data_IF_439984138047
#
_entry.id   IF_439984138047
#
_cell.length_a   1.000
_cell.length_b   1.000
_cell.length_c   1.000
_cell.angle_alpha   90.00
_cell.angle_beta   90.00
_cell.angle_gamma   90.00
#
_symmetry.space_group_name_H-M   'P 1'
#
loop_
_entity.id
_entity.type
_entity.pdbx_description
1 polymer ?
#
# COMPACT_ATOMS: atom_id res chain seq x y z
N UNK A 1 -11.96 -48.15 -8.65
CA UNK A 1 -11.56 -47.74 -7.08
C UNK A 1 -10.70 -46.81 -6.85
N UNK A 2 -10.31 -45.37 -7.15
CA UNK A 2 -9.79 -44.58 -6.32
C UNK A 2 -10.00 -43.14 -6.27
N UNK A 3 -10.72 -42.57 -5.88
CA UNK A 3 -11.65 -41.07 -5.58
C UNK A 3 -10.16 -40.11 -5.20
N UNK A 4 -10.68 -38.99 -6.09
CA UNK A 4 -9.29 -37.80 -5.92
C UNK A 4 -9.80 -37.47 -4.29
N UNK A 5 -8.45 -37.76 -3.75
CA UNK A 5 -8.16 -36.94 -2.96
C UNK A 5 -7.94 -35.17 -3.27
N UNK A 6 -8.88 -34.20 -3.86
CA UNK A 6 -8.64 -33.36 -3.23
C UNK A 6 -8.85 -32.52 -1.97
N UNK A 7 -8.01 -32.96 -1.56
CA UNK A 7 -7.84 -32.11 0.19
C UNK A 7 -7.56 -30.66 0.15
N UNK A 8 -8.41 -29.81 0.83
CA UNK A 8 -8.38 -28.84 0.70
C UNK A 8 -7.01 -28.12 1.06
N UNK A 9 -6.25 -26.96 -0.15
CA UNK A 9 -4.72 -26.40 0.27
C UNK A 9 -4.90 -26.02 1.65
N UNK A 10 -4.60 -26.22 2.71
CA UNK A 10 -4.58 -25.10 4.21
C UNK A 10 -3.25 -24.50 4.31
N UNK A 11 -3.63 -23.66 3.23
CA UNK A 11 -2.14 -22.86 3.11
C UNK A 11 -2.18 -21.59 2.32
N UNK A 12 -3.19 -20.54 2.33
CA UNK A 12 -3.69 -19.39 2.19
C UNK A 12 -3.63 -18.56 3.58
N UNK A 13 -2.72 -18.51 4.31
CA UNK A 13 -1.74 -17.25 5.37
C UNK A 13 -3.15 -16.43 4.72
N UNK A 14 -3.40 -15.79 5.20
CA UNK A 14 -5.06 -14.82 5.33
C UNK A 14 -4.26 -13.71 5.80
N UNK A 15 -2.47 -13.13 5.40
CA UNK A 15 -2.15 -11.85 5.22
C UNK A 15 -3.05 -10.81 4.77
N UNK A 16 -3.78 -10.28 5.68
CA UNK A 16 -4.72 -9.49 5.92
C UNK A 16 -4.04 -8.35 4.81
N UNK A 17 -4.76 -7.86 4.08
CA UNK A 17 -3.57 -6.57 2.93
C UNK A 17 -3.92 -5.65 4.42
N UNK A 18 -2.76 -4.70 3.85
CA UNK A 18 -2.83 -3.64 5.10
C UNK A 18 -1.89 -2.58 4.39
N UNK A 19 -1.91 -1.39 4.48
CA UNK A 19 -1.67 -0.09 4.34
C UNK A 19 -0.28 0.46 4.69
N UNK A 20 0.29 0.55 3.89
CA UNK A 20 2.43 1.04 4.09
C UNK A 20 2.18 2.50 3.80
N UNK A 21 3.02 3.00 3.72
CA UNK A 21 3.48 4.76 3.75
C UNK A 21 4.29 4.65 2.71
N UNK A 22 4.50 5.26 1.44
CA UNK A 22 5.69 5.50 0.39
C UNK A 22 5.80 7.19 0.52
N UNK A 23 6.83 7.58 -0.07
CA UNK A 23 7.04 8.87 -0.83
C UNK A 23 6.97 8.87 -2.26
N UNK A 24 6.16 9.71 -2.93
CA UNK A 24 5.85 9.40 -4.26
C UNK A 24 6.56 11.01 -4.43
N UNK A 25 8.02 10.44 -5.36
CA UNK A 25 8.52 12.05 -5.84
C UNK A 25 7.77 12.90 -6.99
N UNK A 26 7.06 12.07 -7.91
CA UNK A 26 6.53 12.60 -8.52
C UNK A 26 5.66 13.66 -8.53
N UNK A 27 4.93 13.69 -7.01
CA UNK A 27 4.15 14.84 -6.53
C UNK A 27 4.51 16.02 -5.45
N UNK A 28 6.15 15.64 -5.53
CA UNK A 28 6.63 16.58 -4.43
C UNK A 28 6.97 16.25 -3.44
N UNK A 29 7.17 15.03 -2.92
CA UNK A 29 8.10 13.93 -2.33
C UNK A 29 6.85 13.86 -1.47
N UNK A 30 5.21 13.93 -1.52
CA UNK A 30 4.32 13.95 -0.57
C UNK A 30 4.50 11.95 -0.29
N UNK A 31 4.24 11.71 1.64
CA UNK A 31 3.95 10.36 1.62
C UNK A 31 2.16 9.96 1.42
N UNK A 32 2.34 9.03 0.48
CA UNK A 32 0.76 8.63 0.32
C UNK A 32 0.42 6.92 1.14
N UNK A 33 -0.22 6.27 1.10
CA UNK A 33 -0.65 4.98 1.53
C UNK A 33 -0.95 4.02 -0.03
N UNK A 34 -0.21 2.79 0.18
CA UNK A 34 -0.08 2.05 -0.87
C UNK A 34 -0.89 1.14 0.03
N UNK A 35 -1.19 -0.24 -0.97
CA UNK A 35 -1.86 -1.52 -0.42
C UNK A 35 -0.15 -2.11 -0.33
N UNK A 36 -0.17 -2.98 0.50
CA UNK A 36 1.15 -3.94 0.65
C UNK A 36 1.10 -4.95 -0.14
N UNK A 37 -0.17 -5.31 -1.03
CA UNK A 37 -0.40 -6.73 -1.77
C UNK A 37 0.63 -5.72 -3.52
N UNK A 38 0.37 -4.43 -3.61
CA UNK A 38 0.40 -3.48 -4.65
C UNK A 38 1.66 -3.49 -4.74
N UNK A 39 2.55 -2.82 -2.97
CA UNK A 39 4.15 -2.99 -3.36
C UNK A 39 4.52 -3.89 -3.35
N UNK A 40 4.29 -5.37 -2.99
CA UNK A 40 5.16 -6.48 -2.67
C UNK A 40 4.83 -6.82 -4.41
N UNK A 41 4.08 -6.95 -4.98
CA UNK A 41 4.03 -7.06 -6.71
C UNK A 41 5.09 -6.13 -7.75
N UNK A 42 5.99 -6.87 -8.29
CA UNK A 42 7.25 -6.37 -8.73
C UNK A 42 6.38 -5.68 -10.33
N UNK A 43 5.33 -7.05 -11.13
CA UNK A 43 5.10 -6.43 -12.22
C UNK A 43 3.61 -4.99 -11.94
N UNK A 44 3.44 -4.71 -11.19
CA UNK A 44 2.40 -3.37 -10.81
C UNK A 44 3.46 -2.54 -11.71
N UNK A 45 3.58 -1.79 -12.53
CA UNK A 45 4.40 -0.60 -13.25
C UNK A 45 3.18 0.53 -12.78
N UNK A 46 1.94 0.74 -12.52
CA UNK A 46 1.10 1.86 -11.85
C UNK A 46 0.69 1.28 -10.52
N UNK A 47 0.64 2.22 -9.46
CA UNK A 47 0.50 2.13 -7.57
C UNK A 47 -0.66 2.66 -8.16
N UNK A 48 -2.21 2.47 -7.34
CA UNK A 48 -3.05 3.26 -6.77
C UNK A 48 -2.70 3.51 -5.65
N UNK A 49 -2.62 4.94 -5.17
CA UNK A 49 -2.93 5.02 -3.93
C UNK A 49 -4.27 5.34 -3.28
N UNK A 50 -4.45 5.04 -1.75
CA UNK A 50 -5.71 5.50 -0.90
C UNK A 50 -6.64 6.74 -1.48
N UNK A 51 -5.89 7.45 -1.42
CA UNK A 51 -6.08 8.92 -1.81
C UNK A 51 -6.68 9.09 -3.11
N UNK A 52 -6.60 8.09 -3.75
CA UNK A 52 -7.28 7.83 -5.03
C UNK A 52 -8.51 7.05 -5.66
N UNK A 53 -8.84 5.88 -4.59
CA UNK A 53 -9.46 4.69 -4.75
C UNK A 53 -11.03 5.27 -5.24
N UNK A 54 -11.27 6.54 -4.58
CA UNK A 54 -12.59 7.04 -5.00
C UNK A 54 -12.97 8.17 -5.74
N UNK A 55 -11.61 8.16 -6.73
CA UNK A 55 -12.17 8.57 -7.78
C UNK A 55 -12.51 8.30 -8.85
N UNK A 56 -13.39 8.49 -10.33
CA UNK A 56 -13.72 8.51 -10.91
C UNK A 56 -12.29 8.14 -12.67
N UNK A 57 -11.89 8.64 -12.35
CA UNK A 57 -10.38 8.17 -13.45
C UNK A 57 -9.13 8.59 -12.67
N UNK A 58 -8.69 7.86 -12.04
CA UNK A 58 -7.05 8.19 -11.30
C UNK A 58 -6.17 8.38 -11.83
N UNK A 59 -5.09 8.84 -11.49
CA UNK A 59 -4.04 9.26 -11.97
C UNK A 59 -3.24 8.20 -11.45
N UNK A 60 -3.10 7.16 -11.63
CA UNK A 60 -2.22 6.28 -10.88
C UNK A 60 -0.50 6.77 -11.02
N UNK A 61 -0.30 6.47 -9.29
CA UNK A 61 1.18 6.98 -9.50
C UNK A 61 2.37 5.66 -10.22
N UNK A 62 3.51 5.96 -10.90
CA UNK A 62 4.70 5.26 -11.57
C UNK A 62 4.96 4.70 -10.45
N UNK A 63 5.62 3.34 -10.76
CA UNK A 63 6.41 2.36 -9.80
C UNK A 63 7.68 3.18 -9.44
N UNK A 64 8.44 3.42 -10.65
CA UNK A 64 9.79 4.05 -10.34
C UNK A 64 9.70 5.45 -9.44
N UNK A 65 8.40 6.11 -9.36
CA UNK A 65 8.75 7.42 -8.67
C UNK A 65 8.03 7.01 -6.95
N UNK A 66 8.08 5.75 -6.57
CA UNK A 66 7.92 5.32 -5.06
C UNK A 66 8.53 4.38 -4.73
N UNK A 67 8.88 5.56 -3.17
CA UNK A 67 9.80 4.24 -2.26
C UNK A 67 9.78 2.94 -2.18
N UNK A 68 11.18 2.54 -2.52
CA UNK A 68 10.77 1.14 -2.62
C UNK A 68 10.64 0.68 -1.36
N UNK A 69 10.76 0.90 -0.27
CA UNK A 69 10.81 0.78 1.12
C UNK A 69 9.70 1.56 1.60
N UNK A 70 9.28 1.07 2.85
CA UNK A 70 8.16 1.97 3.37
C UNK A 70 8.85 2.85 4.51
N UNK A 71 8.01 4.19 4.56
CA UNK A 71 8.57 5.19 5.65
C UNK A 71 7.75 5.57 6.56
N UNK A 72 8.33 6.61 7.56
CA UNK A 72 7.95 7.21 8.06
C UNK A 72 7.46 9.04 7.78
N UNK A 73 6.34 9.24 7.45
CA UNK A 73 5.80 10.40 6.80
C UNK A 73 6.91 11.22 7.76
N UNK A 74 7.24 12.61 6.91
CA UNK A 74 7.75 13.58 7.84
C UNK A 74 6.61 14.34 7.91
N UNK A 75 6.76 14.83 8.69
CA UNK A 75 5.81 16.66 9.42
C UNK A 75 5.60 17.27 8.55
N UNK A 76 4.35 17.67 7.27
CA UNK A 76 4.05 18.45 6.46
C UNK A 76 4.46 18.10 5.11
N UNK A 77 4.65 16.78 4.84
CA UNK A 77 4.71 16.16 3.87
C UNK A 77 4.14 14.91 3.48
N UNK A 78 2.66 14.96 3.85
CA UNK A 78 2.10 13.73 4.27
C UNK A 78 0.57 14.04 3.38
N UNK A 79 0.03 13.60 2.50
CA UNK A 79 -0.44 13.62 1.64
C UNK A 79 -2.13 13.88 2.73
N UNK A 80 -3.06 14.85 2.76
CA UNK A 80 -4.17 14.81 3.44
C UNK A 80 -5.25 14.05 3.82
N UNK A 81 -5.47 13.55 2.39
CA UNK A 81 -6.76 12.43 2.56
C UNK A 81 -5.92 11.06 3.01
N UNK A 82 -4.29 11.02 2.89
CA UNK A 82 -4.12 9.48 3.23
C UNK A 82 -3.93 9.80 4.95
N UNK A 83 -3.52 11.28 5.40
CA UNK A 83 -3.49 11.42 6.59
C UNK A 83 -4.46 11.00 7.26
N UNK A 84 -5.78 12.18 6.95
CA UNK A 84 -7.63 11.79 7.07
C UNK A 84 -7.83 9.97 7.48
N UNK A 85 -7.46 9.06 6.48
CA UNK A 85 -7.53 8.11 6.66
C UNK A 85 -7.00 7.24 7.66
N UNK A 86 -5.56 7.73 7.57
CA UNK A 86 -5.06 7.16 9.37
C UNK A 86 -5.52 7.32 10.60
N UNK A 87 -6.30 8.71 10.62
CA UNK A 87 -6.83 9.19 11.64
C UNK A 87 -8.00 8.02 11.91
N UNK A 88 -8.89 8.28 11.11
CA UNK A 88 -10.26 6.82 11.14
C UNK A 88 -9.99 5.43 11.50
N UNK A 89 -8.71 4.75 10.62
CA UNK A 89 -8.44 4.10 10.41
C UNK A 89 -7.24 3.01 11.42
N UNK A 90 -6.46 4.04 12.52
CA UNK A 90 -5.13 3.89 12.54
C UNK A 90 -4.69 3.01 12.42
N UNK A 91 -3.94 3.37 10.86
CA UNK A 91 -2.93 2.68 10.35
C UNK A 91 -1.52 2.83 10.78
N UNK A 92 -0.68 1.54 11.23
CA UNK A 92 0.36 2.15 11.96
C UNK A 92 1.27 2.87 11.25
N UNK A 93 1.91 3.60 11.49
CA UNK A 93 2.97 4.80 11.25
C UNK A 93 3.93 3.46 11.27
N UNK A 94 5.01 3.06 10.86
CA UNK A 94 5.86 2.27 10.97
C UNK A 94 6.71 2.75 12.41
N UNK A 95 7.37 2.43 13.45
CA UNK A 95 7.94 2.66 14.29
C UNK A 95 9.41 3.16 13.58
N UNK A 96 10.06 3.93 14.08
CA UNK A 96 11.59 3.73 13.71
C UNK A 96 12.22 2.85 14.75
N UNK A 97 12.81 1.38 13.97
CA UNK A 97 13.66 0.57 14.89
C UNK A 97 15.14 1.68 15.46
N UNK A 98 14.56 2.10 16.89
CA UNK A 98 16.14 2.31 17.34
C UNK A 98 16.76 1.83 17.73
#
# INVERSE_FOLDING_TARGET
MTALDDGPMTGASSYLDFWEWHEFTGGGGWAHLYLHSQMANPRLVMLLPWCLTDVRFPLEHDRPSISRHRVIPRPGRVCPVCAAQNEHRRIGVPRARS
#
